data_IF_749181609452
#
_entry.id   IF_749181609452
#
_cell.length_a   1.000
_cell.length_b   1.000
_cell.length_c   1.000
_cell.angle_alpha   90.00
_cell.angle_beta   90.00
_cell.angle_gamma   90.00
#
_symmetry.space_group_name_H-M   'P 1'
#
loop_
_entity.id
_entity.type
_entity.pdbx_description
1 polymer ?
#
# COMPACT_ATOMS: atom_id res chain seq x y z
N UNK A 1 2.31 10.71 17.99
CA UNK A 1 1.14 10.85 16.73
C UNK A 1 2.04 9.94 15.69
N UNK A 2 1.76 8.81 15.50
CA UNK A 2 1.96 7.82 14.25
C UNK A 2 2.02 8.80 13.18
N UNK A 3 2.93 8.72 12.00
CA UNK A 3 3.41 9.55 10.91
C UNK A 3 3.00 8.88 9.96
N UNK A 4 1.54 8.34 10.08
CA UNK A 4 1.35 7.44 8.97
C UNK A 4 1.11 8.49 7.68
N UNK A 5 2.05 7.73 6.57
CA UNK A 5 2.17 8.54 5.02
C UNK A 5 1.15 8.31 4.10
N UNK A 6 -0.21 8.71 4.93
CA UNK A 6 -1.47 8.66 3.69
C UNK A 6 -1.32 9.28 2.27
N UNK A 7 -1.94 8.07 1.50
CA UNK A 7 -2.12 8.95 0.10
C UNK A 7 -3.31 9.43 0.09
N UNK A 8 -3.43 10.60 -1.07
CA UNK A 8 -4.51 11.35 -1.00
C UNK A 8 -5.21 10.58 -2.28
N UNK A 9 -6.55 10.78 -2.14
CA UNK A 9 -7.06 9.66 -3.29
C UNK A 9 -7.63 10.20 -4.71
N UNK A 10 -7.05 10.87 -4.73
CA UNK A 10 -6.22 11.73 -6.06
C UNK A 10 -5.06 10.84 -7.02
N UNK A 11 -4.19 10.83 -5.94
CA UNK A 11 -3.30 10.23 -6.12
C UNK A 11 -3.19 8.78 -6.45
N UNK A 12 -3.82 7.99 -5.72
CA UNK A 12 -4.36 6.36 -6.04
C UNK A 12 -5.13 6.61 -7.07
N UNK A 13 -5.70 7.14 -7.30
CA UNK A 13 -6.60 7.18 -8.75
C UNK A 13 -5.53 7.17 -10.34
N UNK A 14 -5.06 8.24 -10.10
CA UNK A 14 -3.76 8.39 -11.03
C UNK A 14 -2.83 7.38 -10.74
N UNK A 15 -2.29 6.75 -9.96
CA UNK A 15 -1.04 5.46 -9.78
C UNK A 15 -1.99 4.19 -10.76
N UNK A 16 -2.96 3.59 -10.09
CA UNK A 16 -3.96 2.81 -10.92
C UNK A 16 -4.03 3.19 -12.36
N UNK A 17 -4.54 3.93 -12.73
CA UNK A 17 -4.48 4.76 -13.94
C UNK A 17 -3.59 4.65 -14.97
N UNK A 18 -2.38 4.98 -14.79
CA UNK A 18 -0.95 4.94 -14.95
C UNK A 18 -0.39 3.61 -15.39
N UNK A 19 -0.62 2.82 -14.06
CA UNK A 19 -0.62 1.31 -14.55
C UNK A 19 -1.55 0.75 -15.50
N UNK A 20 -2.78 0.88 -15.26
CA UNK A 20 -3.69 0.28 -16.49
C UNK A 20 -2.98 0.85 -17.89
N UNK A 21 -2.82 2.18 -17.71
CA UNK A 21 -2.37 2.40 -19.56
C UNK A 21 -0.91 1.84 -20.23
N UNK A 22 -0.20 1.58 -18.23
CA UNK A 22 1.52 1.44 -18.98
C UNK A 22 1.54 -0.08 -19.88
N UNK A 23 2.09 -0.13 -20.99
CA UNK A 23 2.53 -1.15 -21.71
C UNK A 23 3.71 -1.70 -21.14
N UNK A 24 4.14 -1.11 -20.21
CA UNK A 24 5.43 -1.84 -19.44
C UNK A 24 5.28 -2.64 -18.13
N UNK A 25 3.90 -2.54 -17.41
CA UNK A 25 3.45 -3.08 -16.75
C UNK A 25 2.54 -4.75 -16.95
N UNK A 26 3.25 -5.74 -17.08
CA UNK A 26 2.61 -7.00 -16.89
C UNK A 26 1.10 -7.40 -16.35
N UNK A 27 1.58 -6.80 -15.28
CA UNK A 27 -0.02 -7.19 -13.69
C UNK A 27 0.20 -5.86 -13.29
N UNK A 28 -0.68 -5.36 -13.73
CA UNK A 28 -1.14 -3.28 -12.98
C UNK A 28 -1.57 -3.66 -11.75
N UNK A 29 -2.44 -4.93 -10.96
CA UNK A 29 -3.04 -5.23 -10.00
C UNK A 29 -1.92 -5.32 -8.90
N UNK A 30 -0.89 -6.26 -8.90
CA UNK A 30 0.19 -6.17 -7.97
C UNK A 30 1.17 -5.36 -8.36
N UNK A 31 1.36 -4.55 -9.00
CA UNK A 31 2.10 -3.20 -9.37
C UNK A 31 1.85 -2.38 -8.49
N UNK A 32 0.27 -2.14 -8.22
CA UNK A 32 -0.33 -1.20 -7.50
C UNK A 32 -0.07 -1.68 -5.90
N UNK A 33 -0.68 -2.99 -5.85
CA UNK A 33 -0.78 -3.52 -4.40
C UNK A 33 0.67 -3.55 -3.98
N UNK A 34 1.91 -3.94 -4.51
CA UNK A 34 2.83 -3.68 -3.85
C UNK A 34 3.58 -2.39 -3.61
N UNK A 35 3.12 -1.48 -3.99
CA UNK A 35 3.76 0.26 -4.14
C UNK A 35 2.52 0.69 -3.26
N UNK A 36 0.85 0.33 -2.56
CA UNK A 36 0.40 0.84 -2.40
C UNK A 36 0.23 0.85 -0.72
N UNK A 37 0.87 -0.60 -0.44
CA UNK A 37 1.39 -0.93 1.47
C UNK A 37 2.59 -0.22 1.46
N UNK A 38 3.53 0.57 0.94
CA UNK A 38 4.55 1.43 1.23
C UNK A 38 3.80 3.09 2.30
N UNK A 39 2.62 3.12 1.75
CA UNK A 39 1.54 4.70 2.51
C UNK A 39 1.43 4.49 3.41
N UNK A 40 1.65 3.26 4.68
CA UNK A 40 1.17 2.80 5.70
C UNK A 40 -0.47 2.60 6.07
N UNK A 41 -1.24 3.84 5.34
CA UNK A 41 -2.05 3.29 5.19
C UNK A 41 -2.56 2.01 4.74
N UNK A 42 -1.99 1.99 3.22
CA UNK A 42 -2.27 0.23 2.47
C UNK A 42 -2.03 -0.85 3.30
N UNK A 43 -0.57 -0.34 4.06
CA UNK A 43 -0.14 -1.10 5.15
C UNK A 43 -0.92 -1.45 6.57
N UNK A 44 -1.89 -0.74 6.32
CA UNK A 44 -2.82 -0.72 7.96
C UNK A 44 -3.97 -1.62 7.05
N UNK A 45 -4.59 -1.53 6.04
CA UNK A 45 -5.51 -2.13 5.21
C UNK A 45 -4.84 -3.68 5.39
N UNK A 46 -3.54 -4.22 4.60
CA UNK A 46 -3.33 -5.31 4.99
C UNK A 46 -3.37 -6.30 6.28
N UNK A 47 -2.83 -5.17 7.43
CA UNK A 47 -3.02 -5.65 8.73
C UNK A 47 -4.45 -6.16 9.37
N UNK A 48 -5.50 -5.63 8.79
CA UNK A 48 -6.60 -5.89 9.07
C UNK A 48 -7.37 -6.53 8.15
N UNK A 49 -7.36 -7.13 7.39
CA UNK A 49 -6.72 -8.47 6.42
C UNK A 49 -6.29 -9.40 7.13
N UNK A 50 -5.02 -9.19 7.71
CA UNK A 50 -4.39 -10.47 8.09
C UNK A 50 -5.37 -10.89 9.75
N UNK A 51 -5.73 -9.54 10.44
CA UNK A 51 -6.36 -10.24 11.95
C UNK A 51 -7.57 -10.78 11.64
N UNK A 52 -8.09 -10.40 10.12
CA UNK A 52 -9.77 -10.67 10.19
C UNK A 52 -9.57 -12.80 9.66
N UNK A 53 -8.28 -13.30 8.82
CA UNK A 53 -8.35 -13.94 8.14
C UNK A 53 -7.43 -14.76 9.43
N UNK A 54 -7.01 -14.48 10.81
CA UNK A 54 -6.14 -14.96 11.51
C UNK A 54 -4.63 -15.36 11.36
N UNK A 55 -4.13 -14.37 10.46
CA UNK A 55 -2.92 -14.27 9.99
C UNK A 55 -1.82 -13.52 10.67
N UNK A 56 -1.66 -14.05 12.04
CA UNK A 56 -0.37 -13.42 12.33
C UNK A 56 0.60 -13.20 11.78
N UNK A 57 1.29 -13.49 10.45
CA UNK A 57 2.60 -13.23 9.97
C UNK A 57 2.04 -12.18 9.38
N UNK A 58 1.03 -11.93 8.92
CA UNK A 58 0.73 -10.15 8.00
C UNK A 58 0.29 -9.45 8.90
N UNK A 59 0.04 -10.05 10.04
CA UNK A 59 -0.49 -8.68 11.01
C UNK A 59 1.24 -8.47 11.37
N UNK A 60 2.21 -9.30 11.67
CA UNK A 60 3.32 -8.77 12.26
C UNK A 60 4.04 -8.08 11.43
N UNK A 61 4.09 -8.53 9.79
CA UNK A 61 4.88 -7.90 8.62
C UNK A 61 4.16 -6.79 8.74
N UNK A 62 2.67 -6.11 8.86
CA UNK A 62 2.07 -5.25 8.29
C UNK A 62 2.59 -4.11 9.25
N UNK A 63 3.01 -4.66 10.58
CA UNK A 63 2.98 -3.88 12.21
C UNK A 63 4.47 -3.78 11.56
N UNK A 64 5.75 -4.49 11.07
CA UNK A 64 7.33 -4.00 10.69
C UNK A 64 7.15 -2.61 9.83
N UNK A 65 6.21 -3.11 8.82
CA UNK A 65 6.28 -1.85 7.69
C UNK A 65 5.42 -0.51 8.03
N UNK A 66 4.77 -0.63 8.72
CA UNK A 66 3.56 0.78 9.74
C UNK A 66 5.08 1.09 10.75
N UNK A 67 5.97 0.91 11.27
CA UNK A 67 7.07 0.72 12.30
C UNK A 67 8.09 1.62 11.22
N UNK A 68 8.94 0.66 10.05
CA UNK A 68 9.39 1.19 9.74
C UNK A 68 9.15 2.28 8.69
N UNK A 69 7.83 2.76 8.26
CA UNK A 69 7.75 4.14 7.94
C UNK A 69 7.38 5.49 8.78
N UNK A 70 6.88 5.00 10.06
CA UNK A 70 7.24 6.13 11.25
C UNK A 70 8.26 6.38 11.63
N UNK A 71 9.95 5.21 11.40
CA UNK A 71 10.67 5.28 12.09
C UNK A 71 11.39 6.51 10.48
N UNK A 72 11.03 6.14 9.20
CA UNK A 72 11.90 7.10 7.99
C UNK A 72 10.89 8.45 8.06
N UNK A 73 9.71 8.45 8.76
CA UNK A 73 9.10 9.73 8.62
C UNK A 73 9.40 10.80 9.53
N UNK A 74 9.93 10.13 11.14
CA UNK A 74 10.50 10.92 12.08
C UNK A 74 11.70 11.66 11.91
N UNK A 75 12.06 11.28 10.59
CA UNK A 75 13.75 12.35 10.63
C UNK A 75 14.64 12.44 11.25
N UNK A 76 15.36 11.04 11.86
CA UNK A 76 15.94 10.89 13.10
C UNK A 76 17.67 12.23 12.48
N UNK A 77 18.04 12.69 13.31
CA UNK A 77 19.21 13.46 13.41
C UNK A 77 20.02 12.66 12.71
N UNK A 78 21.09 13.23 11.77
CA UNK A 78 22.04 12.86 11.20
C UNK A 78 22.83 11.04 11.90
N UNK A 79 22.79 11.44 13.03
CA UNK A 79 22.83 9.98 13.95
C UNK A 79 22.23 9.29 14.28
N UNK A 80 21.03 9.31 14.12
CA UNK A 80 20.06 8.56 13.86
C UNK A 80 19.35 8.33 12.69
N UNK A 81 19.63 8.56 11.82
CA UNK A 81 18.73 8.21 10.31
C UNK A 81 18.81 6.64 10.16
N UNK A 82 17.42 6.06 10.23
CA UNK A 82 17.20 4.94 9.99
C UNK A 82 17.57 4.12 9.00
N UNK A 83 18.41 3.47 8.66
CA UNK A 83 18.59 2.82 7.23
C UNK A 83 17.63 1.52 7.11
N UNK A 84 16.51 1.40 7.62
CA UNK A 84 15.55 0.34 7.91
C UNK A 84 14.70 0.65 6.01
N UNK A 85 14.76 -1.01 5.41
CA UNK A 85 14.22 -0.29 4.47
C UNK A 85 12.51 -1.56 4.23
N UNK A 86 11.91 -0.88 3.56
CA UNK A 86 10.70 -1.79 3.59
C UNK A 86 10.96 -3.05 2.13
N UNK A 87 11.40 -4.25 2.46
CA UNK A 87 11.67 -5.29 1.51
C UNK A 87 10.88 -5.76 0.43
N UNK A 88 11.25 -6.01 -0.55
CA UNK A 88 10.27 -6.69 -1.79
C UNK A 88 9.25 -7.57 -1.15
N UNK A 89 9.87 -8.61 -0.48
CA UNK A 89 9.32 -9.56 0.08
C UNK A 89 8.08 -9.14 1.07
N UNK A 90 8.45 -8.35 1.94
CA UNK A 90 7.26 -7.79 2.76
C UNK A 90 5.97 -7.44 1.87
N UNK A 91 6.82 -6.31 1.03
CA UNK A 91 5.29 -5.75 -0.23
C UNK A 91 4.72 -6.82 -0.46
N UNK A 92 5.40 -7.74 -1.13
CA UNK A 92 4.75 -8.77 -2.29
C UNK A 92 3.99 -9.69 -1.15
N UNK A 93 3.94 -10.05 -0.11
CA UNK A 93 3.01 -10.33 1.54
C UNK A 93 1.70 -10.07 1.05
N UNK A 94 2.33 -8.79 1.69
CA UNK A 94 1.14 -7.84 1.74
C UNK A 94 0.16 -7.17 0.93
N UNK A 95 0.60 -7.15 -0.46
CA UNK A 95 0.21 -6.90 -1.32
C UNK A 95 -0.74 -8.58 -2.07
N UNK A 96 -0.23 -9.67 -2.21
CA UNK A 96 -0.95 -10.57 -2.17
C UNK A 96 -2.30 -10.93 -1.12
N UNK A 97 -2.18 -10.40 0.34
CA UNK A 97 -2.95 -10.47 1.06
C UNK A 97 -4.28 -9.89 0.51
N UNK A 98 -3.99 -8.24 0.14
CA UNK A 98 -4.80 -7.51 -0.04
C UNK A 98 -5.30 -7.65 -1.40
N UNK A 99 -4.84 -8.52 -2.60
CA UNK A 99 -5.63 -9.15 -3.83
C UNK A 99 -6.69 -10.25 -3.58
N UNK A 100 -6.15 -11.10 -2.63
CA UNK A 100 -6.91 -12.01 -2.14
C UNK A 100 -8.19 -11.72 -1.69
N UNK A 101 -7.83 -10.38 -0.61
CA UNK A 101 -8.98 -10.01 -0.18
C UNK A 101 -10.09 -8.73 -1.22
N UNK A 102 -9.38 -7.87 -1.87
CA UNK A 102 -10.19 -7.37 -2.75
C UNK A 102 -10.41 -7.26 -3.64
N UNK A 103 -9.50 -8.75 -4.72
CA UNK A 103 -9.75 -9.17 -6.02
C UNK A 103 -8.93 -8.07 -7.01
N UNK A 104 -8.55 -6.70 -6.97
CA UNK A 104 -7.95 -6.14 -7.76
C UNK A 104 -6.93 -4.68 -6.81
N UNK A 105 -6.46 -4.13 -7.90
CA UNK A 105 -6.08 -2.59 -7.36
C UNK A 105 -7.33 -1.46 -7.43
N UNK A 106 -8.49 -1.47 -8.05
CA UNK A 106 -9.56 -0.66 -8.36
C UNK A 106 -10.19 -1.47 -6.57
N UNK A 107 -10.54 -2.74 -6.30
CA UNK A 107 -11.08 -3.09 -5.22
C UNK A 107 -10.24 -2.77 -4.17
N UNK A 108 -8.63 -2.73 -3.87
CA UNK A 108 -8.00 -2.07 -2.66
C UNK A 108 -8.62 -0.37 -2.92
N UNK A 109 -8.35 0.01 -3.39
CA UNK A 109 -8.55 1.37 -3.50
C UNK A 109 -10.14 2.26 -3.34
N UNK A 110 -11.05 1.31 -3.46
CA UNK A 110 -12.65 1.37 -2.69
C UNK A 110 -12.36 1.22 -1.64
N UNK A 111 -12.31 -0.18 -0.98
CA UNK A 111 -11.82 -0.60 -0.17
C UNK A 111 -11.08 0.59 1.12
N UNK A 112 -10.16 0.82 0.89
CA UNK A 112 -8.99 1.97 1.51
C UNK A 112 -9.13 3.19 1.20
N UNK A 113 -10.05 3.88 0.10
CA UNK A 113 -10.03 5.22 -0.11
C UNK A 113 -11.62 5.61 -0.42
N UNK A 114 -12.63 4.36 -0.86
CA UNK A 114 -13.76 4.99 -1.04
C UNK A 114 -14.14 5.60 -2.64
N UNK A 115 -12.87 5.12 -3.53
CA UNK A 115 -12.88 5.72 -5.12
C UNK A 115 -13.47 4.52 -5.66
N UNK A 116 -14.45 5.12 -6.63
CA UNK A 116 -15.01 4.82 -7.43
C UNK A 116 -14.43 4.23 -9.07
N UNK A 117 -15.19 3.35 -9.87
CA UNK A 117 -14.51 2.97 -10.99
C UNK A 117 -14.49 4.52 -12.01
N UNK A 118 -15.63 5.41 -11.82
CA UNK A 118 -15.40 6.29 -12.51
C UNK A 118 -14.66 7.65 -12.56
N UNK A 119 -14.05 7.32 -11.00
CA UNK A 119 -12.75 8.76 -10.44
C UNK A 119 -11.84 7.91 -10.59
N UNK A 120 -11.22 6.80 -11.13
CA UNK A 120 -10.38 6.40 -11.42
C UNK A 120 -9.87 6.50 -12.99
N UNK A 121 -11.47 6.06 -13.75
CA UNK A 121 -11.11 6.42 -15.09
C UNK A 121 -10.56 7.42 -15.43
N UNK A 122 -11.24 8.81 -14.93
CA UNK A 122 -11.06 10.12 -15.04
C UNK A 122 -10.46 10.68 -14.38
N UNK A 123 -8.62 10.24 -13.77
CA UNK A 123 -8.01 10.89 -13.29
C UNK A 123 -7.07 11.39 -13.79
N UNK A 124 -6.34 11.93 -13.48
CA UNK A 124 -4.68 12.88 -14.66
C UNK A 124 -3.93 11.98 -14.89
N UNK A 125 -3.32 11.58 -15.53
CA UNK A 125 -1.93 10.44 -16.29
C UNK A 125 -1.58 11.73 -17.12
#
# INVERSE_FOLDING_TARGET
>A
MSYMKKWIGEHVAEVIKANELSRWVDDADMKFAMYVVECGQGAQLAQDVGREIGNETIVAIAQTVIDTIDEVSRGGTPRTRSYRKITDKQRYVLAVALLEKYGSARGIAAAGWGLTADEIDNAEV
#
